data_IF_034856057345
#
_entry.id   IF_034856057345
#
_cell.length_a   1.000
_cell.length_b   1.000
_cell.length_c   1.000
_cell.angle_alpha   90.00
_cell.angle_beta   90.00
_cell.angle_gamma   90.00
#
_symmetry.space_group_name_H-M   'P 1'
#
loop_
_entity.id
_entity.type
_entity.pdbx_description
1 polymer ?
#
# COMPACT_ATOMS: atom_id res chain seq x y z
N UNK A 1 36.26 -3.63 27.83
CA UNK A 1 35.80 -3.94 26.48
C UNK A 1 33.89 -4.36 26.14
N UNK A 2 33.52 -3.73 27.15
CA UNK A 2 31.75 -3.98 27.49
C UNK A 2 30.83 -3.47 27.09
N UNK A 3 31.46 -1.83 27.62
CA UNK A 3 30.69 -0.98 26.73
C UNK A 3 30.18 -0.60 25.05
N UNK A 4 31.45 -0.82 24.95
CA UNK A 4 31.15 -1.12 23.35
C UNK A 4 30.38 -1.99 22.92
N UNK A 5 30.17 -3.31 23.28
CA UNK A 5 28.95 -3.99 23.12
C UNK A 5 27.61 -3.67 23.15
N UNK A 6 27.57 -2.89 24.36
CA UNK A 6 26.07 -2.73 24.87
C UNK A 6 25.50 -1.20 23.60
N UNK A 7 26.73 -0.36 23.33
CA UNK A 7 26.38 0.34 22.55
C UNK A 7 25.67 -0.06 21.08
N UNK A 8 27.11 -1.47 20.81
CA UNK A 8 26.62 -2.11 19.12
C UNK A 8 25.06 -2.30 19.11
N UNK A 9 24.68 -3.35 20.71
CA UNK A 9 23.38 -3.45 21.01
C UNK A 9 22.39 -2.65 20.62
N UNK A 10 22.55 -1.63 21.27
CA UNK A 10 21.51 -0.02 21.04
C UNK A 10 21.67 0.44 20.11
N UNK A 11 22.64 0.37 18.95
CA UNK A 11 22.87 0.47 17.35
C UNK A 11 21.42 -0.41 16.77
N UNK A 12 21.89 -1.84 17.05
CA UNK A 12 21.39 -2.45 15.87
C UNK A 12 19.84 -2.80 16.24
N UNK A 13 19.20 -2.53 17.54
CA UNK A 13 17.73 -2.20 17.76
C UNK A 13 17.22 -0.95 17.44
N UNK A 14 17.75 -0.34 17.04
CA UNK A 14 17.50 1.02 17.04
C UNK A 14 17.14 1.01 15.57
N UNK A 15 18.27 0.65 14.34
CA UNK A 15 17.94 0.25 13.14
C UNK A 15 16.87 -0.73 13.10
N UNK A 16 16.84 -1.96 13.56
CA UNK A 16 15.49 -2.93 13.65
C UNK A 16 14.34 -2.16 13.73
N UNK A 17 14.00 -1.52 14.45
CA UNK A 17 12.97 -0.47 14.83
C UNK A 17 12.36 0.60 13.79
N UNK A 18 13.34 0.83 13.69
CA UNK A 18 13.27 2.36 12.37
C UNK A 18 13.22 1.48 11.15
N UNK A 19 13.69 0.55 10.68
CA UNK A 19 13.38 -0.46 9.33
C UNK A 19 11.91 -0.88 9.59
N UNK A 20 11.09 -1.40 10.69
CA UNK A 20 10.05 -2.33 10.86
C UNK A 20 9.39 -0.90 10.61
N UNK A 21 9.20 0.60 11.42
CA UNK A 21 8.48 1.89 11.09
C UNK A 21 8.21 2.10 9.86
N UNK A 22 9.51 2.12 8.81
CA UNK A 22 9.51 2.65 7.51
C UNK A 22 8.49 0.96 6.76
N UNK A 23 8.95 -0.04 7.07
CA UNK A 23 7.63 -1.24 6.42
C UNK A 23 6.46 -1.03 7.08
N UNK A 24 6.16 -0.99 7.81
CA UNK A 24 4.94 -0.13 8.78
C UNK A 24 3.99 1.02 7.87
N UNK A 25 4.93 1.94 7.86
CA UNK A 25 4.55 2.93 6.95
C UNK A 25 4.52 2.74 4.90
N UNK A 26 4.99 2.02 5.13
CA UNK A 26 4.68 1.65 3.70
C UNK A 26 3.53 0.78 3.21
N UNK A 27 3.91 -0.06 3.87
CA UNK A 27 1.84 -0.80 3.75
C UNK A 27 0.67 -0.11 4.16
N UNK A 28 0.97 0.61 5.18
CA UNK A 28 -0.38 1.72 5.45
C UNK A 28 -0.55 2.60 4.34
N UNK A 29 0.71 3.14 3.72
CA UNK A 29 0.41 3.60 2.30
C UNK A 29 -0.35 3.56 1.61
N UNK A 30 0.30 1.85 1.21
CA UNK A 30 -0.21 1.75 -0.16
C UNK A 30 -1.15 0.93 -0.19
N UNK A 31 -2.35 0.33 1.51
CA UNK A 31 -3.57 -0.02 1.69
C UNK A 31 -4.09 1.34 1.20
N UNK A 32 -3.71 2.17 1.52
CA UNK A 32 -4.49 3.55 1.12
C UNK A 32 -4.31 3.95 0.03
N UNK A 33 -3.59 3.89 -0.53
CA UNK A 33 -3.68 3.82 -1.78
C UNK A 33 -4.23 3.52 -2.86
N UNK A 34 -4.53 1.89 -2.28
CA UNK A 34 -5.68 0.64 -2.73
C UNK A 34 -7.04 1.60 -3.01
N UNK A 35 -7.30 1.45 -1.23
CA UNK A 35 -8.43 2.12 -0.87
C UNK A 35 -8.84 3.63 -1.46
N UNK A 36 -8.29 3.83 -1.61
CA UNK A 36 -8.55 5.57 -2.71
C UNK A 36 -9.10 4.50 -4.66
N UNK A 37 -7.91 4.05 -4.71
CA UNK A 37 -8.36 3.53 -6.14
C UNK A 37 -9.58 3.07 -6.29
N UNK A 38 -9.73 2.01 -5.11
CA UNK A 38 -11.35 1.49 -5.16
C UNK A 38 -12.91 2.41 -4.81
N UNK A 39 -12.75 3.71 -3.87
CA UNK A 39 -13.40 4.56 -4.00
C UNK A 39 -13.52 5.33 -5.30
N UNK A 40 -12.38 5.48 -6.18
CA UNK A 40 -12.61 6.26 -7.23
C UNK A 40 -13.12 5.50 -8.16
N UNK A 41 -12.98 4.04 -8.71
CA UNK A 41 -13.32 3.43 -9.72
C UNK A 41 -15.05 2.97 -8.93
N UNK A 42 -15.36 2.17 -7.65
CA UNK A 42 -17.07 2.66 -7.39
C UNK A 42 -17.87 4.00 -7.73
N UNK A 43 -16.66 5.34 -7.47
CA UNK A 43 -17.32 6.61 -7.96
C UNK A 43 -17.63 6.39 -9.90
N UNK A 44 -16.78 5.52 -10.69
CA UNK A 44 -17.14 5.96 -11.93
C UNK A 44 -18.18 5.11 -12.52
N UNK A 45 -17.81 3.45 -11.61
CA UNK A 45 -19.29 2.56 -11.92
C UNK A 45 -20.72 3.01 -11.43
N UNK A 46 -20.46 3.93 -10.00
CA UNK A 46 -22.29 4.26 -9.78
C UNK A 46 -22.85 5.78 -11.39
N UNK A 47 -21.59 6.84 -11.28
CA UNK A 47 -21.71 8.14 -11.72
C UNK A 47 -21.98 7.84 -13.49
N UNK A 48 -21.68 6.91 -13.92
CA UNK A 48 -21.40 6.52 -15.46
C UNK A 48 -21.90 5.26 -15.94
N UNK A 49 -22.36 4.54 -15.23
CA UNK A 49 -22.96 3.28 -15.25
C UNK A 49 -21.44 2.37 -15.73
N UNK A 50 -20.56 2.27 -15.49
CA UNK A 50 -19.39 2.04 -16.14
C UNK A 50 -19.36 0.69 -14.82
N UNK A 51 -18.36 -0.61 -16.32
CA UNK A 51 -18.09 -1.65 -15.30
C UNK A 51 -16.32 -1.10 -14.66
N UNK A 52 -16.67 -2.18 -13.53
CA UNK A 52 -15.09 -2.13 -13.12
C UNK A 52 -13.82 -1.85 -13.98
N UNK A 53 -14.14 -2.95 -15.06
CA UNK A 53 -13.13 -3.19 -16.45
C UNK A 53 -12.76 -2.17 -16.97
N UNK A 54 -13.89 -1.39 -17.25
CA UNK A 54 -13.95 0.27 -18.11
C UNK A 54 -13.32 1.08 -17.36
N UNK A 55 -13.77 1.52 -16.22
CA UNK A 55 -13.51 2.33 -14.65
C UNK A 55 -11.65 2.34 -14.70
N UNK A 56 -11.30 0.92 -14.60
CA UNK A 56 -10.09 0.64 -14.84
C UNK A 56 -8.77 1.24 -15.79
N UNK A 57 -9.55 0.89 -16.90
CA UNK A 57 -8.90 0.75 -18.24
C UNK A 57 -8.69 2.71 -18.14
N UNK A 58 -9.79 3.41 -18.25
CA UNK A 58 -9.83 4.77 -18.23
C UNK A 58 -8.31 5.36 -17.09
N UNK A 59 -8.80 4.55 -15.80
CA UNK A 59 -7.59 5.37 -14.32
C UNK A 59 -6.15 4.67 -14.62
N UNK A 60 -5.97 3.81 -16.39
CA UNK A 60 -4.73 3.63 -16.60
C UNK A 60 -4.08 2.77 -15.10
N UNK A 61 -4.81 1.86 -14.88
CA UNK A 61 -4.43 0.90 -14.15
C UNK A 61 -3.56 0.14 -13.96
N UNK A 62 -2.27 -0.28 -13.75
CA UNK A 62 -1.39 -1.00 -13.36
C UNK A 62 -1.94 -2.71 -13.03
N UNK A 63 -1.47 -3.49 -14.27
CA UNK A 63 -1.84 -4.99 -14.24
C UNK A 63 -1.79 -5.21 -12.94
N UNK A 64 -0.47 -5.04 -12.09
CA UNK A 64 -0.20 -5.66 -10.54
C UNK A 64 -1.83 -5.08 -9.75
N UNK A 65 -2.14 -3.70 -9.92
CA UNK A 65 -2.98 -3.28 -9.46
C UNK A 65 -4.44 -3.78 -9.78
N UNK A 66 -4.32 -4.25 -10.64
CA UNK A 66 -5.78 -4.81 -11.20
C UNK A 66 -5.94 -6.13 -10.59
N UNK A 67 -5.51 -6.89 -10.94
CA UNK A 67 -5.54 -8.30 -9.55
C UNK A 67 -5.75 -8.09 -8.05
N UNK A 68 -5.64 -7.34 -7.84
CA UNK A 68 -5.99 -6.94 -6.37
C UNK A 68 -7.29 -6.00 -6.33
N UNK A 69 -7.74 -4.99 -7.28
CA UNK A 69 -8.90 -4.30 -7.13
C UNK A 69 -9.92 -5.26 -7.74
N UNK A 70 -9.90 -6.66 -8.59
CA UNK A 70 -10.70 -7.40 -9.30
C UNK A 70 -11.36 -8.28 -8.07
N UNK A 71 -10.25 -8.54 -6.69
CA UNK A 71 -10.62 -9.06 -5.98
C UNK A 71 -11.61 -7.95 -4.50
N UNK A 72 -11.36 -6.86 -4.83
CA UNK A 72 -12.00 -6.03 -4.11
C UNK A 72 -13.16 -5.40 -4.48
N UNK A 73 -13.60 -5.73 -5.89
CA UNK A 73 -14.80 -4.63 -6.59
C UNK A 73 -15.63 -6.10 -6.91
N UNK A 74 -15.26 -7.56 -7.02
CA UNK A 74 -16.52 -8.33 -6.93
C UNK A 74 -17.46 -8.24 -6.53
#
# INVERSE_FOLDING_TARGET
MVTCKAIQTMIDRAVEKATREADERAEKAEQQRISTLCDNIRRLMEKLDWSAAEAMDVLCVSESDRKVLERELS
#
